data_IF_055288531343
#
_entry.id   IF_055288531343
#
_cell.length_a   1.000
_cell.length_b   1.000
_cell.length_c   1.000
_cell.angle_alpha   90.00
_cell.angle_beta   90.00
_cell.angle_gamma   90.00
#
_symmetry.space_group_name_H-M   'P 1'
#
loop_
_entity.id
_entity.type
_entity.pdbx_description
1 polymer ?
#
# COMPACT_ATOMS: atom_id res chain seq x y z
N UNK A 1 -29.36 -15.46 8.45
CA UNK A 1 -29.16 -14.36 8.60
C UNK A 1 -27.07 -14.02 7.76
N UNK A 2 -27.65 -13.52 6.90
CA UNK A 2 -26.44 -13.59 5.45
C UNK A 2 -25.43 -12.88 6.59
N UNK A 3 -24.13 -13.61 6.54
CA UNK A 3 -23.15 -13.11 7.22
C UNK A 3 -22.13 -12.82 5.97
N UNK A 4 -22.05 -11.72 5.07
CA UNK A 4 -21.60 -11.20 4.26
C UNK A 4 -20.14 -10.64 4.53
N UNK A 5 -20.70 -9.67 5.69
CA UNK A 5 -18.89 -8.81 6.02
C UNK A 5 -18.53 -9.70 6.48
N UNK A 6 -18.56 -10.52 7.46
CA UNK A 6 -16.95 -11.43 7.68
C UNK A 6 -16.41 -12.22 6.65
N UNK A 7 -17.30 -12.79 5.58
CA UNK A 7 -16.22 -13.25 4.62
C UNK A 7 -15.57 -11.87 4.06
N UNK A 8 -16.29 -10.66 3.77
CA UNK A 8 -15.69 -9.86 2.93
C UNK A 8 -14.15 -9.30 4.00
N UNK A 9 -14.35 -9.09 5.39
CA UNK A 9 -13.23 -8.60 6.50
C UNK A 9 -11.91 -9.84 5.92
N UNK A 10 -12.60 -11.26 5.67
CA UNK A 10 -11.67 -12.39 5.95
C UNK A 10 -10.74 -12.23 4.44
N UNK A 11 -11.82 -12.39 3.48
CA UNK A 11 -11.20 -11.93 2.11
C UNK A 11 -9.96 -10.64 1.78
N UNK A 12 -10.23 -9.63 2.36
CA UNK A 12 -9.80 -7.90 2.49
C UNK A 12 -8.26 -8.53 3.85
N UNK A 13 -8.88 -9.46 4.70
CA UNK A 13 -7.11 -10.00 6.05
C UNK A 13 -6.49 -10.77 5.01
N UNK A 14 -6.71 -11.63 4.26
CA UNK A 14 -6.12 -12.11 3.62
C UNK A 14 -5.04 -11.59 2.29
N UNK A 15 -5.70 -10.76 1.61
CA UNK A 15 -4.71 -9.86 0.66
C UNK A 15 -4.18 -8.82 1.54
N UNK A 16 -4.74 -8.32 2.78
CA UNK A 16 -3.76 -7.66 3.99
C UNK A 16 -2.41 -7.88 4.15
N UNK A 17 -2.56 -9.45 4.98
CA UNK A 17 -1.19 -10.25 5.15
C UNK A 17 -0.31 -10.42 3.88
N UNK A 18 -1.20 -11.07 3.14
CA UNK A 18 -0.05 -11.29 1.78
C UNK A 18 1.10 -10.02 1.63
N UNK A 19 0.12 -8.62 1.41
CA UNK A 19 1.12 -7.54 0.94
C UNK A 19 2.26 -7.47 2.13
N UNK A 20 1.29 -7.52 3.33
CA UNK A 20 2.67 -7.15 4.19
C UNK A 20 3.99 -8.15 4.32
N UNK A 21 2.96 -9.58 4.09
CA UNK A 21 4.28 -10.30 3.61
C UNK A 21 5.45 -10.41 2.98
N UNK A 22 5.13 -9.87 1.57
CA UNK A 22 5.61 -9.55 0.80
C UNK A 22 6.44 -7.98 0.70
N UNK A 23 6.23 -7.08 1.38
CA UNK A 23 6.88 -6.05 2.51
C UNK A 23 7.97 -6.38 3.17
N UNK A 24 7.44 -7.60 4.19
CA UNK A 24 8.78 -8.04 5.11
C UNK A 24 9.49 -8.97 4.85
N UNK A 25 9.37 -9.42 3.32
CA UNK A 25 10.86 -10.02 2.52
C UNK A 25 11.39 -9.00 2.39
N UNK A 26 11.02 -7.97 1.38
CA UNK A 26 11.60 -6.65 0.91
C UNK A 26 12.63 -5.78 1.29
N UNK A 27 11.85 -5.76 3.06
CA UNK A 27 13.09 -5.11 4.39
C UNK A 27 14.16 -6.43 4.96
N UNK A 28 13.63 -7.76 4.38
CA UNK A 28 14.73 -8.46 5.16
C UNK A 28 15.91 -8.82 4.01
N UNK A 29 15.87 -8.75 2.78
CA UNK A 29 16.65 -8.96 1.64
C UNK A 29 17.62 -7.79 1.40
N UNK A 30 17.20 -6.63 1.50
CA UNK A 30 17.54 -5.03 1.05
C UNK A 30 18.29 -4.44 2.19
N UNK A 31 19.16 -3.35 1.93
CA UNK A 31 20.02 -1.94 3.12
C UNK A 31 18.75 -1.19 2.46
N UNK A 32 18.98 -0.06 3.45
CA UNK A 32 18.20 1.27 3.45
C UNK A 32 18.52 1.72 1.87
N UNK A 33 18.01 1.93 0.86
CA UNK A 33 18.38 2.26 -0.26
C UNK A 33 17.30 2.64 -1.32
N UNK A 34 17.75 3.55 -2.48
CA UNK A 34 16.86 4.24 -3.05
C UNK A 34 16.66 3.08 -4.07
N UNK A 35 16.68 1.48 -4.59
CA UNK A 35 15.95 0.78 -5.03
C UNK A 35 14.89 0.25 -4.40
N UNK A 36 15.63 -0.06 -3.02
CA UNK A 36 14.13 -0.44 -1.57
C UNK A 36 12.59 0.27 -1.72
N UNK A 37 12.83 1.47 -1.97
CA UNK A 37 11.80 2.29 -1.97
C UNK A 37 11.04 2.27 -2.92
N UNK A 38 11.70 2.08 -4.14
CA UNK A 38 11.33 2.05 -5.52
C UNK A 38 10.62 0.78 -5.29
N UNK A 39 10.76 -0.25 -5.14
CA UNK A 39 10.41 -1.58 -4.83
C UNK A 39 8.90 -1.57 -3.96
N UNK A 40 9.35 -0.34 -2.96
CA UNK A 40 8.02 -0.83 -2.17
C UNK A 40 6.57 0.57 -2.82
N UNK A 41 7.14 0.87 -3.54
CA UNK A 41 6.48 1.97 -4.21
C UNK A 41 5.48 0.88 -5.07
N UNK A 42 6.14 0.39 -6.42
CA UNK A 42 5.51 -0.39 -6.68
C UNK A 42 4.76 -1.38 -6.47
N UNK A 43 5.11 -2.24 -5.17
CA UNK A 43 4.27 -3.02 -4.51
C UNK A 43 2.86 -2.32 -3.94
N UNK A 44 2.85 -1.65 -3.02
CA UNK A 44 1.91 -0.16 -2.56
C UNK A 44 0.48 -0.50 -3.74
N UNK A 45 1.36 0.36 -5.25
CA UNK A 45 0.53 0.63 -6.36
C UNK A 45 -0.20 -0.99 -6.26
N UNK A 46 0.48 -1.90 -6.66
CA UNK A 46 -0.17 -3.33 -7.06
C UNK A 46 -1.18 -3.70 -5.69
N UNK A 47 -1.04 -3.52 -4.73
CA UNK A 47 -1.78 -3.46 -3.91
C UNK A 47 -3.06 -2.81 -3.24
N UNK A 48 -3.16 -2.47 -4.97
CA UNK A 48 -4.48 -1.29 -4.92
C UNK A 48 -4.82 0.50 -3.80
N UNK A 49 -3.49 0.24 -3.87
CA UNK A 49 -3.01 1.79 -2.85
C UNK A 49 -3.42 3.07 -3.43
N UNK A 50 -3.07 3.17 -4.74
CA UNK A 50 -2.90 3.88 -5.77
C UNK A 50 -1.37 4.78 -5.84
N UNK A 51 -1.66 5.12 -6.25
CA UNK A 51 -0.14 6.24 -7.34
C UNK A 51 0.17 7.35 -6.25
N UNK A 52 -0.91 7.91 -6.18
CA UNK A 52 -0.77 9.35 -5.44
C UNK A 52 -0.94 9.20 -3.63
N UNK A 53 -1.45 8.12 -3.33
CA UNK A 53 -1.42 7.48 -2.02
C UNK A 53 0.05 7.19 -1.34
N UNK A 54 0.53 6.17 -2.44
CA UNK A 54 1.47 5.51 -2.13
C UNK A 54 2.75 6.28 -2.44
N UNK A 55 2.65 7.21 -3.35
CA UNK A 55 4.26 8.16 -2.72
C UNK A 55 3.63 9.40 -1.37
N UNK A 56 2.88 9.26 -1.54
CA UNK A 56 2.80 10.24 -0.47
C UNK A 56 3.19 9.63 1.13
N UNK A 57 2.68 8.44 1.04
CA UNK A 57 3.14 7.61 2.31
C UNK A 57 4.40 6.90 2.40
N UNK A 58 4.80 6.63 1.21
CA UNK A 58 6.74 6.22 0.92
C UNK A 58 7.58 7.32 1.41
N UNK A 59 7.35 8.88 0.93
CA UNK A 59 7.91 10.06 0.95
C UNK A 59 7.98 10.20 2.89
N UNK A 60 7.01 10.05 3.29
CA UNK A 60 6.49 9.98 5.08
C UNK A 60 7.55 8.86 5.71
N UNK A 61 7.27 8.01 5.30
CA UNK A 61 8.27 7.51 6.00
C UNK A 61 10.02 7.39 5.48
N UNK A 62 9.88 7.46 4.41
CA UNK A 62 11.86 8.34 3.55
C UNK A 62 11.93 9.48 4.70
N UNK A 63 11.30 10.53 5.08
CA UNK A 63 11.41 11.29 5.91
C UNK A 63 11.49 11.11 7.33
N UNK A 64 10.76 10.02 7.79
CA UNK A 64 11.00 9.66 9.41
C UNK A 64 12.41 8.98 9.41
N UNK A 65 12.69 7.85 8.43
CA UNK A 65 13.95 7.10 8.65
C UNK A 65 14.51 7.96 8.61
N UNK A 66 15.20 9.54 7.76
CA UNK A 66 15.93 10.00 7.83
C UNK A 66 15.93 10.94 9.19
N UNK A 67 14.80 11.54 9.79
CA UNK A 67 14.89 12.12 10.51
C UNK A 67 15.04 11.60 12.17
N UNK A 68 15.07 10.15 12.30
CA UNK A 68 15.61 9.33 13.06
C UNK A 68 16.39 8.20 13.06
N UNK A 69 17.53 8.93 11.56
CA UNK A 69 18.63 8.10 11.64
C UNK A 69 18.45 6.81 11.33
N UNK A 70 17.65 5.86 11.10
CA UNK A 70 17.29 4.57 10.87
C UNK A 70 18.20 4.05 9.74
N UNK A 71 18.88 3.36 10.19
CA UNK A 71 20.16 2.29 9.31
C UNK A 71 19.39 0.92 8.91
N UNK A 72 18.62 -0.16 9.82
CA UNK A 72 17.87 -0.95 9.94
C UNK A 72 16.68 -1.07 9.52
N UNK A 73 16.72 -2.00 8.35
CA UNK A 73 15.94 -2.04 7.46
C UNK A 73 14.44 -2.59 8.42
N UNK A 74 14.94 -3.15 9.16
CA UNK A 74 13.81 -3.59 10.27
C UNK A 74 13.03 -2.40 11.16
N UNK A 75 13.63 -1.36 11.31
CA UNK A 75 13.30 -0.14 11.94
C UNK A 75 12.71 0.66 10.99
N UNK A 76 12.84 0.85 9.59
CA UNK A 76 12.27 1.17 9.09
C UNK A 76 10.68 0.48 8.36
N UNK A 77 10.74 -0.50 8.66
CA UNK A 77 9.63 -1.53 8.37
C UNK A 77 8.02 -1.38 9.60
N UNK A 78 8.97 -1.18 11.29
CA UNK A 78 8.12 -0.88 12.08
C UNK A 78 7.67 0.60 11.50
N UNK A 79 8.34 1.61 11.11
CA UNK A 79 7.99 3.29 10.52
C UNK A 79 6.82 3.05 9.88
N UNK A 80 6.81 1.99 8.95
CA UNK A 80 5.94 2.21 7.37
C UNK A 80 4.60 1.54 8.20
N UNK A 81 4.82 0.82 9.16
CA UNK A 81 3.37 0.11 9.88
C UNK A 81 2.61 1.08 10.16
N UNK A 82 3.62 1.60 11.43
CA UNK A 82 2.93 2.85 11.78
C UNK A 82 2.40 3.74 10.79
N UNK A 83 3.09 4.19 9.91
CA UNK A 83 2.49 5.31 9.17
C UNK A 83 1.57 4.88 8.22
N UNK A 84 1.23 3.61 8.09
CA UNK A 84 -0.07 3.30 7.08
C UNK A 84 -1.25 2.75 7.84
N UNK A 85 -0.91 2.62 9.29
CA UNK A 85 -2.15 2.81 10.47
C UNK A 85 -2.77 4.46 10.24
N UNK A 86 -2.00 5.49 10.23
CA UNK A 86 -2.48 6.65 10.59
C UNK A 86 -2.81 7.27 9.31
N UNK A 87 -2.62 6.81 8.26
CA UNK A 87 -3.45 7.25 6.91
C UNK A 87 -4.78 6.38 6.93
N UNK A 88 -5.89 7.12 7.44
CA UNK A 88 -7.03 6.18 6.50
C UNK A 88 -6.90 6.15 5.25
N UNK A 89 -6.98 5.00 5.12
CA UNK A 89 -7.55 4.16 3.39
C UNK A 89 -8.60 5.31 2.79
N UNK A 90 -8.03 5.93 1.97
CA UNK A 90 -9.22 6.68 0.61
C UNK A 90 -10.00 4.94 0.04
N UNK A 91 -11.20 5.21 0.65
CA UNK A 91 -12.11 4.12 0.61
C UNK A 91 -11.83 3.41 -1.39
N UNK A 92 -11.59 2.40 -1.54
CA UNK A 92 -12.04 1.70 -2.56
C UNK A 92 -12.07 2.82 -3.70
N UNK A 93 -11.83 3.30 -4.45
CA UNK A 93 -12.10 4.57 -5.67
C UNK A 93 -13.40 3.39 -6.18
N UNK A 94 -14.57 3.26 -6.02
CA UNK A 94 -15.68 2.62 -7.01
C UNK A 94 -15.21 3.14 -7.69
N UNK A 95 -14.72 1.53 -8.91
CA UNK A 95 -14.89 1.79 -10.48
C UNK A 95 -15.98 2.35 -11.38
N UNK A 96 -16.27 3.60 -11.25
CA UNK A 96 -17.04 4.27 -12.32
C UNK A 96 -17.49 3.42 -13.54
N UNK A 97 -18.20 3.14 -13.83
CA UNK A 97 -18.60 2.23 -15.26
C UNK A 97 -17.99 2.83 -16.37
N UNK A 98 -17.43 2.81 -16.95
CA UNK A 98 -16.63 3.40 -18.26
C UNK A 98 -17.84 3.39 -18.97
N UNK A 99 -18.83 4.73 -18.73
CA UNK A 99 -20.15 4.44 -20.03
C UNK A 99 -19.31 4.32 -21.38
N UNK A 100 -19.53 3.15 -21.87
CA UNK A 100 -19.33 2.69 -23.23
C UNK A 100 -20.27 4.00 -24.07
N UNK A 101 -19.14 4.92 -24.59
CA UNK A 101 -19.38 6.09 -25.62
C UNK A 101 -19.61 5.08 -26.90
N UNK A 102 -20.61 4.30 -27.06
CA UNK A 102 -20.83 4.13 -28.61
C UNK A 102 -22.56 4.19 -28.97
N UNK A 103 -22.67 5.53 -28.77
CA UNK A 103 -23.84 5.97 -29.57
C UNK A 103 -23.51 7.33 -30.44
N UNK A 104 -22.80 7.37 -31.25
CA UNK A 104 -22.43 8.38 -31.82
C UNK A 104 -23.58 7.80 -33.19
N UNK A 105 -24.47 9.05 -33.04
CA UNK A 105 -25.94 9.08 -34.40
C UNK A 105 -24.62 9.45 -35.37
N UNK A 106 -25.51 8.58 -36.27
CA UNK A 106 -25.52 8.44 -37.63
C UNK A 106 -25.56 7.31 -38.46
#
# INVERSE_FOLDING_TARGET
MFNFGSKLKESLSRTRNSVFGQIAGLFGANQITDELWDDLEALLIQADVGVDTTAALVERVRERVRKEGVTQTHQAQVILKESSIRTPSPAPALIKPVVATDAVLS
#
